data_IF_497343761197
#
_entry.id   IF_497343761197
#
_cell.length_a   1.000
_cell.length_b   1.000
_cell.length_c   1.000
_cell.angle_alpha   90.00
_cell.angle_beta   90.00
_cell.angle_gamma   90.00
#
_symmetry.space_group_name_H-M   'P 1'
#
loop_
_entity.id
_entity.type
_entity.pdbx_description
1 polymer ?
#
# COMPACT_ATOMS: atom_id res chain seq x y z
N UNK A 1 6.09 -2.26 -18.34
CA UNK A 1 5.05 -3.17 -17.62
C UNK A 1 5.19 -3.59 -16.57
N UNK A 2 6.16 -4.49 -16.18
CA UNK A 2 6.27 -4.73 -14.74
C UNK A 2 6.13 -3.90 -13.66
N UNK A 3 6.68 -2.85 -13.56
CA UNK A 3 6.13 -2.12 -12.55
C UNK A 3 4.90 -0.95 -12.04
N UNK A 4 4.02 -1.45 -13.30
CA UNK A 4 2.48 -0.99 -13.01
C UNK A 4 1.74 -2.00 -12.08
N UNK A 5 2.32 -3.68 -12.26
CA UNK A 5 2.09 -4.96 -11.58
C UNK A 5 1.95 -4.50 -10.03
N UNK A 6 3.08 -3.72 -9.61
CA UNK A 6 3.08 -3.48 -8.09
C UNK A 6 1.98 -2.46 -7.60
N UNK A 7 1.51 -1.84 -8.26
CA UNK A 7 0.60 -0.72 -7.86
C UNK A 7 -0.86 -1.65 -8.27
N UNK A 8 -0.99 -2.17 -8.92
CA UNK A 8 -2.05 -3.14 -9.44
C UNK A 8 -2.13 -4.09 -8.43
N UNK A 9 -1.47 -4.68 -7.96
CA UNK A 9 -1.30 -5.68 -6.90
C UNK A 9 -1.88 -5.00 -5.50
N UNK A 10 -1.55 -3.57 -5.43
CA UNK A 10 -1.77 -3.00 -4.11
C UNK A 10 -3.51 -2.22 -4.50
N UNK A 11 -3.76 -2.53 -5.11
CA UNK A 11 -5.56 -1.71 -5.35
C UNK A 11 -5.92 -2.89 -5.41
N UNK A 12 -5.26 -3.93 -6.04
CA UNK A 12 -6.38 -5.21 -5.95
C UNK A 12 -6.50 -5.68 -4.79
N UNK A 13 -5.65 -5.29 -3.86
CA UNK A 13 -5.67 -6.21 -2.41
C UNK A 13 -6.47 -5.57 -1.78
N UNK A 14 -6.51 -3.87 -1.78
CA UNK A 14 -7.26 -2.63 -1.17
C UNK A 14 -8.91 -3.05 -1.26
N UNK A 15 -9.26 -3.35 -2.76
CA UNK A 15 -10.61 -3.72 -3.04
C UNK A 15 -10.57 -4.93 -2.62
N UNK A 16 -10.07 -5.54 -2.48
CA UNK A 16 -10.67 -7.43 -2.09
C UNK A 16 -10.86 -6.94 -0.63
N UNK A 17 -9.92 -6.55 0.12
CA UNK A 17 -10.15 -6.52 1.38
C UNK A 17 -11.44 -5.05 1.88
N UNK A 18 -11.62 -4.16 1.52
CA UNK A 18 -12.70 -3.97 1.79
C UNK A 18 -14.70 -4.53 1.20
N UNK A 19 -14.17 -4.83 0.42
CA UNK A 19 -15.10 -6.14 -0.23
C UNK A 19 -15.58 -6.87 0.54
N UNK A 20 -14.31 -7.74 1.13
CA UNK A 20 -14.56 -8.60 2.16
C UNK A 20 -14.60 -8.05 3.46
N UNK A 21 -14.65 -6.97 3.76
CA UNK A 21 -14.74 -5.70 4.99
C UNK A 21 -16.21 -5.56 4.79
N UNK A 22 -17.02 -5.69 3.77
CA UNK A 22 -18.10 -5.29 3.54
C UNK A 22 -19.22 -6.35 4.32
N UNK A 23 -18.72 -7.54 3.43
CA UNK A 23 -19.59 -8.96 3.62
C UNK A 23 -19.65 -9.02 5.02
N UNK A 24 -18.79 -8.78 5.65
CA UNK A 24 -18.29 -9.57 6.98
C UNK A 24 -19.07 -8.87 8.08
N UNK A 25 -18.87 -6.95 7.61
CA UNK A 25 -19.29 -6.06 8.53
C UNK A 25 -21.39 -6.35 8.38
N UNK A 26 -21.42 -6.44 7.12
CA UNK A 26 -22.76 -6.88 7.08
C UNK A 26 -24.05 -7.97 7.94
N UNK A 27 -23.01 -8.99 7.82
CA UNK A 27 -23.31 -9.96 8.82
C UNK A 27 -23.44 -9.67 10.54
N UNK A 28 -22.33 -8.44 10.43
CA UNK A 28 -22.54 -7.81 12.33
C UNK A 28 -23.32 -7.00 12.27
N UNK A 29 -24.04 -6.36 11.14
CA UNK A 29 -24.81 -5.16 11.55
C UNK A 29 -25.71 -4.82 12.39
N UNK A 30 -26.29 -4.45 13.35
CA UNK A 30 -27.11 -4.29 14.01
C UNK A 30 -27.31 -5.69 15.56
N UNK A 31 -26.13 -6.39 15.31
CA UNK A 31 -25.78 -7.32 16.17
C UNK A 31 -24.67 -7.15 17.27
N UNK A 32 -23.82 -6.30 17.04
CA UNK A 32 -22.45 -5.86 17.98
C UNK A 32 -22.72 -3.86 17.47
N UNK A 33 -22.11 -2.99 18.54
CA UNK A 33 -21.57 -1.66 18.15
C UNK A 33 -20.63 -1.70 17.43
N UNK A 34 -20.88 -0.59 16.67
CA UNK A 34 -19.97 -0.16 15.44
C UNK A 34 -18.41 0.10 16.55
N UNK A 35 -18.82 0.70 17.33
CA UNK A 35 -17.33 0.97 18.37
C UNK A 35 -17.95 0.87 20.16
N UNK A 36 -17.02 0.28 20.78
CA UNK A 36 -17.16 0.24 22.47
C UNK A 36 -16.71 1.57 23.11
N UNK A 37 -16.47 2.58 22.02
CA UNK A 37 -16.09 4.18 23.08
C UNK A 37 -14.70 3.84 23.36
N UNK A 38 -13.54 3.08 22.93
CA UNK A 38 -11.86 3.13 22.98
C UNK A 38 -11.65 3.94 22.00
N UNK A 39 -10.83 4.96 23.00
CA UNK A 39 -9.90 5.95 21.53
C UNK A 39 -8.49 5.52 20.99
N UNK A 40 -8.27 4.64 21.91
CA UNK A 40 -6.73 3.55 21.32
C UNK A 40 -7.06 2.04 21.54
N UNK A 41 -6.46 1.65 20.75
CA UNK A 41 -6.17 -0.39 20.49
C UNK A 41 -4.92 -0.55 20.72
N UNK A 42 -4.06 -1.58 21.32
CA UNK A 42 -3.13 -2.07 21.26
C UNK A 42 -3.33 -3.07 20.82
N UNK A 43 -2.02 -3.58 20.05
CA UNK A 43 -1.81 -4.81 19.47
C UNK A 43 -0.37 -4.77 20.33
N UNK A 44 -0.29 -6.14 20.42
CA UNK A 44 1.17 -6.43 20.57
C UNK A 44 1.38 -7.99 20.90
N UNK A 45 2.46 -8.49 20.44
CA UNK A 45 3.30 -9.68 20.54
C UNK A 45 3.17 -10.39 21.89
N UNK A 46 2.68 -11.10 22.50
CA UNK A 46 3.44 -12.01 23.91
C UNK A 46 4.50 -13.13 23.54
N UNK A 47 5.31 -12.92 24.20
CA UNK A 47 6.19 -13.82 24.53
C UNK A 47 6.40 -14.57 25.35
N UNK A 48 6.60 -16.00 25.50
CA UNK A 48 6.66 -17.15 26.70
C UNK A 48 8.37 -16.62 27.42
N UNK A 49 8.32 -17.01 28.76
CA UNK A 49 9.66 -16.73 29.37
C UNK A 49 11.15 -17.09 28.63
N UNK A 50 10.47 -18.52 27.45
CA UNK A 50 11.53 -19.31 27.02
C UNK A 50 11.74 -18.89 25.47
N UNK A 51 10.85 -18.10 25.28
CA UNK A 51 11.14 -17.67 23.77
C UNK A 51 12.19 -16.96 23.57
N UNK A 52 13.14 -16.81 23.10
CA UNK A 52 13.90 -15.65 22.39
C UNK A 52 13.43 -15.05 21.40
N UNK A 53 13.77 -13.54 21.68
CA UNK A 53 13.46 -12.59 20.01
C UNK A 53 14.58 -12.76 19.42
N UNK A 54 14.69 -13.63 18.81
CA UNK A 54 15.85 -14.15 17.31
C UNK A 54 15.07 -13.16 15.73
N UNK A 55 15.36 -11.98 16.48
CA UNK A 55 15.75 -11.07 14.84
C UNK A 55 16.87 -11.50 14.09
N UNK A 56 16.57 -12.67 13.88
CA UNK A 56 17.36 -13.16 12.55
C UNK A 56 17.44 -11.99 11.26
N UNK A 57 18.23 -11.48 11.54
CA UNK A 57 18.41 -10.40 10.65
C UNK A 57 18.31 -10.82 8.60
N UNK A 58 18.03 -11.91 8.54
CA UNK A 58 18.11 -12.45 7.40
C UNK A 58 16.95 -13.29 7.21
N UNK A 59 16.36 -12.58 6.25
CA UNK A 59 15.03 -13.36 5.67
C UNK A 59 13.78 -13.00 6.58
N UNK A 60 12.92 -11.39 6.24
CA UNK A 60 11.62 -11.48 6.93
C UNK A 60 10.72 -12.22 5.95
N UNK A 61 10.38 -13.64 6.49
CA UNK A 61 9.34 -14.44 6.32
C UNK A 61 7.78 -13.53 6.31
N UNK A 62 7.90 -12.85 6.80
CA UNK A 62 6.67 -11.31 6.80
C UNK A 62 6.77 -10.07 6.17
N UNK A 63 6.24 -9.45 5.44
CA UNK A 63 5.79 -8.02 4.86
C UNK A 63 4.90 -7.58 5.69
N UNK A 64 5.78 -5.69 5.86
CA UNK A 64 5.53 -5.08 7.26
C UNK A 64 4.62 -4.15 5.86
N UNK A 65 3.04 -3.56 5.89
CA UNK A 65 2.35 -3.06 5.09
C UNK A 65 2.36 -1.31 5.94
N UNK A 66 2.69 -0.48 4.79
CA UNK A 66 2.15 1.03 5.65
C UNK A 66 2.38 1.46 4.19
N UNK A 67 0.77 2.20 4.08
CA UNK A 67 0.16 3.44 2.95
C UNK A 67 0.86 4.61 3.60
N UNK A 68 2.50 5.10 3.27
CA UNK A 68 2.60 6.52 3.62
C UNK A 68 2.55 7.32 2.18
N UNK A 69 1.29 8.20 2.85
CA UNK A 69 1.26 8.95 1.55
C UNK A 69 1.41 10.55 2.13
N UNK A 70 2.23 11.53 1.48
CA UNK A 70 2.52 12.27 1.60
C UNK A 70 2.03 13.57 0.65
N UNK A 71 1.10 14.47 0.75
CA UNK A 71 0.49 15.46 0.38
C UNK A 71 0.92 16.65 0.25
N UNK A 72 0.92 17.20 -0.72
CA UNK A 72 2.08 18.67 -1.12
C UNK A 72 0.44 19.59 -2.34
N UNK A 73 0.98 20.67 -2.38
CA UNK A 73 0.64 21.70 -2.63
C UNK A 73 1.46 22.31 -4.24
N UNK A 74 1.16 22.67 -5.03
CA UNK A 74 2.30 23.26 -6.27
C UNK A 74 1.55 24.29 -6.87
N UNK A 75 2.50 24.91 -7.87
CA UNK A 75 2.14 26.24 -8.53
C UNK A 75 0.88 25.81 -9.44
N UNK A 76 0.73 24.36 -10.05
CA UNK A 76 0.13 24.05 -11.49
C UNK A 76 -1.06 23.05 -10.35
N UNK A 77 -1.19 22.62 -9.35
CA UNK A 77 -1.77 21.71 -8.75
C UNK A 77 -2.61 21.30 -7.41
N UNK A 78 -3.78 21.77 -6.95
CA UNK A 78 -4.47 22.17 -6.20
C UNK A 78 -4.07 21.04 -4.95
N UNK A 79 -3.77 19.51 -5.26
CA UNK A 79 -3.17 18.82 -4.48
C UNK A 79 -2.50 17.80 -5.01
N UNK A 80 -1.40 17.67 -4.73
CA UNK A 80 -0.33 15.93 -5.20
C UNK A 80 -0.21 15.32 -4.08
N UNK A 81 -0.26 13.72 -4.36
CA UNK A 81 -0.06 12.67 -2.85
C UNK A 81 1.36 11.81 -3.35
N UNK A 82 2.51 11.69 -2.65
CA UNK A 82 3.37 11.14 -3.39
C UNK A 82 3.14 9.51 -2.27
N UNK A 83 2.41 8.94 -3.12
CA UNK A 83 1.59 7.46 -2.27
C UNK A 83 2.75 5.95 -2.46
N UNK A 84 3.72 5.92 -1.44
CA UNK A 84 4.66 5.24 -1.32
C UNK A 84 3.67 3.88 -0.62
N UNK A 85 3.34 2.29 -1.52
CA UNK A 85 2.07 1.65 -1.44
C UNK A 85 3.10 0.70 -0.65
N UNK A 86 4.39 0.59 -0.33
CA UNK A 86 4.87 -0.08 0.44
C UNK A 86 6.41 0.20 1.56
N UNK A 87 5.89 -0.30 2.64
CA UNK A 87 6.72 0.70 3.69
C UNK A 87 8.29 0.35 3.74
N UNK A 88 8.37 -0.99 3.76
CA UNK A 88 9.51 -1.42 4.27
C UNK A 88 9.82 -2.92 3.19
N UNK A 89 10.74 -3.69 3.45
CA UNK A 89 11.26 -4.88 2.50
C UNK A 89 10.42 -5.36 1.94
N UNK A 90 10.91 -5.02 0.18
CA UNK A 90 12.35 -5.14 -0.23
C UNK A 90 12.50 -3.84 -0.08
N UNK A 91 11.88 -2.92 -0.34
CA UNK A 91 12.19 -1.11 -0.46
C UNK A 91 13.12 -0.86 0.80
N UNK A 92 13.52 0.16 0.86
CA UNK A 92 14.04 1.55 1.70
C UNK A 92 12.87 2.20 2.37
N UNK A 93 13.15 3.24 3.77
CA UNK A 93 11.75 4.28 3.57
C UNK A 93 12.39 5.22 2.30
N UNK A 94 11.35 5.90 1.36
CA UNK A 94 11.58 6.63 0.44
C UNK A 94 9.96 7.68 0.40
N UNK A 95 9.86 7.90 1.83
CA UNK A 95 9.18 8.59 1.60
C UNK A 95 9.16 10.33 1.67
N UNK A 96 10.71 10.97 1.94
CA UNK A 96 11.39 11.69 2.13
C UNK A 96 11.57 12.19 0.46
N UNK A 97 11.75 11.43 -0.38
CA UNK A 97 12.17 11.50 -1.89
C UNK A 97 11.28 12.71 -2.78
N UNK A 98 10.30 12.46 -2.87
CA UNK A 98 9.23 13.56 -3.32
C UNK A 98 8.99 14.06 -1.91
N UNK A 99 9.43 15.29 -1.96
CA UNK A 99 9.02 16.36 -0.60
C UNK A 99 8.83 17.79 -1.11
N UNK A 100 8.17 19.25 -0.24
CA UNK A 100 8.13 19.96 -0.14
C UNK A 100 8.71 20.81 -0.98
N UNK A 101 10.46 20.43 -1.03
CA UNK A 101 11.12 20.98 -1.67
C UNK A 101 11.31 21.11 -3.41
N UNK A 102 10.95 19.60 -3.81
CA UNK A 102 10.84 19.52 -4.87
C UNK A 102 9.66 18.81 -5.83
N UNK A 103 8.76 18.53 -5.22
CA UNK A 103 7.18 18.15 -5.82
C UNK A 103 6.77 19.26 -6.70
N UNK A 104 6.88 20.94 -6.79
CA UNK A 104 6.65 21.64 -7.87
C UNK A 104 7.55 21.36 -8.52
N UNK A 105 8.81 21.07 -8.78
CA UNK A 105 9.55 21.04 -9.90
C UNK A 105 9.34 19.72 -10.85
N UNK A 106 8.82 18.21 -10.07
CA UNK A 106 8.90 17.07 -10.35
C UNK A 106 7.85 16.81 -11.05
N UNK A 107 6.69 18.21 -10.61
CA UNK A 107 5.08 18.03 -11.66
C UNK A 107 5.67 19.36 -12.70
N UNK A 108 6.26 20.59 -12.82
CA UNK A 108 6.74 20.78 -13.83
C UNK A 108 7.52 20.15 -15.53
N UNK A 109 8.41 19.03 -14.56
CA UNK A 109 8.67 18.45 -15.41
C UNK A 109 7.54 17.24 -15.94
N UNK A 110 6.94 16.82 -15.55
CA UNK A 110 5.65 15.80 -15.77
C UNK A 110 4.91 16.74 -16.69
N UNK A 111 4.57 18.22 -16.51
CA UNK A 111 4.14 18.70 -17.46
C UNK A 111 4.62 19.18 -18.97
N UNK A 112 5.88 19.26 -18.68
CA UNK A 112 6.83 19.54 -19.86
C UNK A 112 8.29 19.01 -19.98
N UNK A 113 8.37 17.75 -20.33
CA UNK A 113 9.88 17.24 -20.08
C UNK A 113 11.07 17.77 -20.82
N UNK A 114 10.81 19.55 -22.05
CA UNK A 114 11.70 19.75 -22.07
C UNK A 114 12.19 21.29 -21.80
N UNK A 115 11.29 21.13 -20.53
CA UNK A 115 11.64 22.48 -19.15
C UNK A 115 13.16 22.72 -19.27
N UNK A 116 13.53 23.90 -19.27
CA UNK A 116 14.55 24.48 -19.57
C UNK A 116 15.47 24.50 -17.84
N UNK A 117 16.12 23.87 -16.89
CA UNK A 117 16.50 23.64 -15.41
C UNK A 117 17.49 24.91 -15.23
N UNK A 118 17.04 25.41 -14.28
CA UNK A 118 18.52 26.10 -13.38
C UNK A 118 19.23 24.88 -12.90
N UNK A 119 20.60 25.63 -12.63
CA UNK A 119 21.22 24.84 -12.21
C UNK A 119 21.25 24.14 -10.61
N UNK A 120 20.23 24.62 -9.63
CA UNK A 120 19.52 23.76 -8.59
C UNK A 120 18.58 23.12 -9.17
N UNK A 121 17.69 23.11 -9.84
CA UNK A 121 16.93 22.36 -10.44
C UNK A 121 17.36 21.22 -11.08
N UNK A 122 19.05 21.15 -11.96
CA UNK A 122 19.71 20.27 -12.31
C UNK A 122 20.31 19.34 -11.17
N UNK A 123 20.44 20.20 -10.24
CA UNK A 123 21.04 18.90 -9.32
C UNK A 123 19.78 18.46 -8.77
N UNK A 124 18.64 18.86 -8.55
CA UNK A 124 17.24 18.21 -7.96
C UNK A 124 17.23 16.81 -8.77
N UNK A 125 17.15 17.68 -10.05
CA UNK A 125 16.51 16.19 -11.31
C UNK A 125 17.49 14.91 -11.25
N UNK A 126 18.86 15.39 -11.05
CA UNK A 126 20.11 14.49 -11.04
C UNK A 126 20.36 13.40 -9.68
N UNK A 127 19.67 14.43 -8.38
CA UNK A 127 19.28 13.31 -7.54
C UNK A 127 17.96 12.39 -7.80
N UNK A 128 17.29 12.87 -8.62
CA UNK A 128 15.78 11.92 -8.83
C UNK A 128 16.24 11.21 -9.86
N UNK A 129 17.17 11.30 -11.01
CA UNK A 129 17.15 10.15 -11.95
C UNK A 129 18.24 9.12 -10.66
N UNK A 130 18.95 9.31 -9.94
CA UNK A 130 19.81 8.76 -9.12
C UNK A 130 18.85 7.63 -8.38
N UNK A 131 17.69 8.23 -8.07
CA UNK A 131 16.64 7.33 -7.57
C UNK A 131 15.51 6.76 -8.17
N UNK A 132 15.46 6.95 -9.57
CA UNK A 132 14.90 6.29 -10.53
C UNK A 132 13.19 6.86 -10.22
N UNK A 133 12.94 8.09 -10.24
CA UNK A 133 11.96 9.04 -10.40
C UNK A 133 11.84 9.67 -11.86
N UNK A 134 13.04 9.95 -12.14
CA UNK A 134 13.00 10.44 -13.66
C UNK A 134 14.03 9.83 -14.31
N UNK A 135 14.10 9.55 -15.67
CA UNK A 135 14.63 9.35 -16.19
C UNK A 135 15.05 10.42 -18.01
N UNK A 136 16.54 10.21 -18.30
CA UNK A 136 16.30 11.13 -19.74
C UNK A 136 16.13 10.36 -21.03
N UNK A 137 15.78 11.01 -21.42
CA UNK A 137 15.63 10.16 -23.24
C UNK A 137 15.65 11.13 -24.36
N UNK A 138 16.75 10.95 -25.06
CA UNK A 138 16.57 11.99 -25.96
C UNK A 138 16.82 13.59 -25.89
N UNK A 139 17.22 13.33 -24.61
CA UNK A 139 17.62 14.55 -24.05
C UNK A 139 16.24 15.51 -23.11
N UNK A 140 15.43 14.99 -23.21
CA UNK A 140 14.26 15.31 -22.31
C UNK A 140 13.94 14.18 -20.89
N UNK A 141 13.72 15.27 -19.63
CA UNK A 141 13.00 14.38 -18.61
C UNK A 141 11.73 13.82 -18.70
N UNK A 142 11.84 12.84 -18.14
CA UNK A 142 10.26 11.70 -17.90
C UNK A 142 9.94 11.26 -16.49
N UNK A 143 9.04 11.47 -15.81
CA UNK A 143 9.10 10.70 -15.20
C UNK A 143 9.14 9.04 -14.96
N UNK A 144 9.64 8.39 -14.03
CA UNK A 144 10.18 6.99 -13.79
C UNK A 144 8.58 6.21 -12.80
N UNK A 145 8.26 7.04 -12.19
CA UNK A 145 6.72 7.03 -11.37
C UNK A 145 5.74 7.09 -12.60
N UNK A 146 4.80 6.04 -12.05
CA UNK A 146 3.06 6.70 -12.40
C UNK A 146 2.50 7.80 -12.10
N UNK A 147 2.27 8.48 -12.81
CA UNK A 147 1.63 9.75 -12.80
C UNK A 147 0.05 9.43 -12.65
N UNK A 148 -0.90 9.56 -12.52
CA UNK A 148 -2.49 9.63 -12.45
C UNK A 148 -3.29 10.92 -11.84
N UNK A 149 -4.35 10.91 -12.33
CA UNK A 149 -5.73 11.75 -11.57
C UNK A 149 -6.82 10.59 -10.62
N UNK A 150 -6.59 11.29 -9.01
CA UNK A 150 -7.88 10.72 -8.15
C UNK A 150 -8.60 9.68 -9.43
N UNK A 151 -9.33 10.09 -9.92
CA UNK A 151 -10.24 9.55 -10.90
C UNK A 151 -9.99 8.24 -11.49
N UNK A 152 -8.65 8.09 -12.16
CA UNK A 152 -8.56 7.60 -12.72
C UNK A 152 -7.75 6.42 -12.03
N UNK A 153 -7.61 6.72 -10.81
CA UNK A 153 -7.31 5.90 -9.31
C UNK A 153 -8.55 4.86 -9.28
N UNK A 154 -9.56 5.80 -9.27
CA UNK A 154 -10.98 5.03 -8.98
C UNK A 154 -11.67 4.12 -10.09
N UNK A 155 -10.99 4.63 -11.05
CA UNK A 155 -11.73 3.55 -12.13
C UNK A 155 -10.81 2.31 -12.07
N UNK A 156 -9.69 2.39 -11.82
CA UNK A 156 -8.46 1.01 -11.79
C UNK A 156 -9.51 0.14 -10.42
N UNK A 157 -9.97 0.77 -9.44
CA UNK A 157 -10.13 0.15 -8.18
C UNK A 157 -11.36 -0.36 -8.49
N UNK A 158 -12.57 0.29 -9.57
CA UNK A 158 -14.11 -0.15 -10.00
C UNK A 158 -13.68 -1.70 -10.30
N UNK A 159 -12.66 -1.36 -11.45
CA UNK A 159 -12.27 -2.88 -12.55
C UNK A 159 -11.89 -3.92 -11.06
N UNK A 160 -11.21 -3.74 -10.33
CA UNK A 160 -10.42 -4.55 -9.53
C UNK A 160 -11.07 -4.84 -8.70
N UNK A 161 -12.19 -4.42 -8.43
CA UNK A 161 -13.48 -4.78 -6.88
C UNK A 161 -14.45 -5.23 -8.30
N UNK A 162 -14.54 -5.61 -9.09
CA UNK A 162 -15.45 -6.34 -10.10
C UNK A 162 -14.56 -7.35 -10.24
N UNK A 163 -13.48 -7.41 -10.53
CA UNK A 163 -12.88 -8.81 -10.73
C UNK A 163 -12.57 -9.63 -9.31
N UNK A 164 -12.40 -9.26 -8.35
CA UNK A 164 -12.24 -9.87 -7.03
C UNK A 164 -13.64 -9.93 -6.07
N UNK A 165 -14.45 -9.79 -6.89
CA UNK A 165 -15.88 -9.86 -6.22
C UNK A 165 -15.86 -11.36 -5.59
N UNK A 166 -16.22 -12.39 -6.75
CA UNK A 166 -15.87 -13.73 -6.63
C UNK A 166 -15.10 -14.05 -5.26
N UNK A 167 -13.87 -13.91 -5.33
CA UNK A 167 -12.56 -14.00 -4.50
C UNK A 167 -13.20 -13.70 -3.31
N UNK A 168 -13.60 -12.47 -3.10
CA UNK A 168 -13.81 -11.87 -1.47
C UNK A 168 -15.06 -12.65 -0.88
N UNK A 169 -15.78 -13.06 -1.56
CA UNK A 169 -17.31 -13.95 -1.39
C UNK A 169 -16.52 -15.02 -0.51
N UNK A 170 -16.05 -16.03 -1.54
CA UNK A 170 -15.35 -17.61 -0.61
C UNK A 170 -14.40 -17.05 0.47
N UNK A 171 -13.68 -16.14 0.12
CA UNK A 171 -12.70 -16.26 1.43
C UNK A 171 -13.39 -15.56 2.43
N UNK A 172 -14.34 -14.74 2.65
CA UNK A 172 -15.09 -14.24 3.90
C UNK A 172 -15.99 -15.56 4.14
N UNK A 173 -16.38 -16.75 3.88
CA UNK A 173 -16.97 -18.07 4.12
C UNK A 173 -15.93 -18.56 4.50
N UNK A 174 -15.29 -18.89 3.99
CA UNK A 174 -14.22 -19.50 4.81
C UNK A 174 -13.50 -19.14 5.71
N UNK A 175 -12.64 -17.81 6.20
CA UNK A 175 -12.29 -17.31 7.24
C UNK A 175 -13.15 -17.16 8.07
N UNK A 176 -14.22 -16.67 7.86
CA UNK A 176 -15.53 -16.25 9.05
C UNK A 176 -15.75 -17.20 9.77
N UNK A 177 -16.17 -18.26 8.66
CA UNK A 177 -16.57 -19.92 9.57
C UNK A 177 -15.34 -20.01 10.13
N UNK A 178 -13.77 -20.28 10.28
CA UNK A 178 -13.04 -20.90 10.84
C UNK A 178 -12.51 -19.72 12.16
N UNK A 179 -12.63 -18.59 12.01
CA UNK A 179 -12.21 -17.86 13.05
C UNK A 179 -13.74 -17.88 14.29
N UNK A 180 -14.82 -17.79 13.50
CA UNK A 180 -16.26 -18.08 14.73
C UNK A 180 -16.13 -18.94 15.37
N UNK A 181 -15.74 -20.18 14.38
CA UNK A 181 -15.97 -21.49 14.92
C UNK A 181 -14.85 -21.85 16.21
N UNK A 182 -13.19 -20.85 15.63
CA UNK A 182 -12.31 -21.42 16.96
C UNK A 182 -11.93 -20.36 17.77
N UNK A 183 -11.88 -18.43 17.24
CA UNK A 183 -12.01 -17.49 18.46
C UNK A 183 -13.30 -17.21 19.28
N UNK A 184 -14.35 -17.14 18.27
CA UNK A 184 -15.63 -16.55 19.16
C UNK A 184 -16.09 -17.03 20.18
N UNK A 185 -15.92 -18.31 20.67
CA UNK A 185 -16.33 -18.85 21.56
C UNK A 185 -14.93 -18.83 23.02
N UNK A 186 -14.24 -18.15 22.83
CA UNK A 186 -12.79 -18.18 23.46
C UNK A 186 -13.00 -16.87 23.92
N UNK A 187 -13.84 -15.81 23.25
CA UNK A 187 -13.58 -14.68 23.06
C UNK A 187 -14.82 -14.30 24.47
N UNK A 188 -14.18 -13.42 25.20
CA UNK A 188 -15.19 -12.54 26.19
C UNK A 188 -16.41 -11.80 25.52
N UNK A 189 -17.23 -11.59 26.40
CA UNK A 189 -18.65 -10.88 25.91
C UNK A 189 -18.74 -9.89 25.24
N UNK A 190 -17.47 -8.80 26.37
CA UNK A 190 -17.52 -7.63 26.30
C UNK A 190 -16.21 -7.11 25.24
N UNK A 191 -15.56 -8.41 24.63
CA UNK A 191 -14.44 -7.87 23.45
C UNK A 191 -15.50 -8.14 21.96
N UNK A 192 -16.78 -8.82 21.92
CA UNK A 192 -17.28 -9.37 20.69
C UNK A 192 -16.81 -8.19 19.73
N UNK A 193 -17.03 -7.24 20.50
CA UNK A 193 -17.17 -5.58 18.93
C UNK A 193 -15.42 -5.98 18.68
N UNK A 194 -14.23 -5.72 19.45
CA UNK A 194 -12.90 -5.96 19.23
C UNK A 194 -12.88 -7.68 18.48
N UNK A 195 -13.32 -8.33 18.91
CA UNK A 195 -12.94 -9.56 17.91
C UNK A 195 -13.62 -9.61 16.66
N UNK A 196 -14.98 -8.79 16.16
CA UNK A 196 -15.55 -8.73 15.23
C UNK A 196 -14.82 -7.67 13.72
N UNK A 197 -15.01 -6.29 14.55
CA UNK A 197 -14.24 -5.29 13.90
C UNK A 197 -12.71 -5.15 13.93
N UNK A 198 -11.96 -5.60 14.97
CA UNK A 198 -10.61 -5.27 14.92
C UNK A 198 -9.72 -6.60 14.74
N UNK A 199 -10.07 -7.61 15.02
CA UNK A 199 -9.09 -8.60 15.00
C UNK A 199 -9.30 -9.54 13.71
N UNK A 200 -11.22 -9.57 13.12
CA UNK A 200 -11.32 -10.32 11.73
C UNK A 200 -11.10 -9.44 11.02
N UNK A 201 -11.47 -8.18 11.27
CA UNK A 201 -11.09 -6.93 10.46
C UNK A 201 -9.75 -6.54 10.17
N UNK A 202 -9.22 -5.94 11.03
CA UNK A 202 -7.77 -5.55 10.57
C UNK A 202 -6.42 -6.78 9.93
N UNK A 203 -6.82 -7.90 10.76
CA UNK A 203 -5.74 -9.14 10.37
C UNK A 203 -6.36 -10.30 9.85
N UNK A 204 -7.29 -10.27 10.19
CA UNK A 204 -8.31 -11.50 8.71
C UNK A 204 -8.31 -11.19 7.18
N UNK A 205 -8.86 -9.89 7.19
CA UNK A 205 -8.94 -9.28 5.90
C UNK A 205 -8.46 -8.13 5.45
N UNK A 206 -7.07 -8.62 5.70
CA UNK A 206 -6.13 -7.49 5.08
C UNK A 206 -5.18 -7.76 4.42
N UNK A 207 -4.97 -8.52 3.77
CA UNK A 207 -4.25 -9.40 2.60
C UNK A 207 -3.22 -9.28 1.91
N UNK A 208 -2.88 -7.59 2.10
CA UNK A 208 -1.88 -6.98 0.93
C UNK A 208 -0.41 -8.02 1.20
N UNK A 209 0.40 -8.33 2.26
CA UNK A 209 1.44 -8.44 2.94
C UNK A 209 1.89 -10.18 2.37
N UNK A 210 0.61 -10.79 2.34
CA UNK A 210 0.32 -11.98 1.44
C UNK A 210 0.49 -11.97 -0.29
N UNK A 211 -0.50 -11.21 -0.60
CA UNK A 211 -0.34 -11.22 -2.16
C UNK A 211 0.80 -10.75 -2.55
N UNK A 212 1.60 -9.55 -1.98
CA UNK A 212 3.00 -9.16 -1.97
C UNK A 212 4.22 -10.45 -2.05
N UNK A 213 4.09 -11.07 -0.79
CA UNK A 213 4.80 -12.53 -0.90
C UNK A 213 4.68 -13.09 -1.57
N UNK A 214 3.64 -13.23 -2.31
CA UNK A 214 3.36 -15.03 -3.46
C UNK A 214 3.51 -13.90 -4.38
N UNK A 215 3.64 -13.03 -5.06
CA UNK A 215 3.78 -12.25 -6.11
C UNK A 215 5.18 -12.29 -6.16
N UNK A 216 5.80 -11.88 -5.37
CA UNK A 216 7.49 -11.68 -5.70
C UNK A 216 7.80 -13.51 -5.09
N UNK A 217 7.47 -14.38 -4.26
CA UNK A 217 8.34 -15.67 -4.32
C UNK A 217 7.39 -17.21 -4.39
N UNK A 218 6.08 -16.83 -5.13
CA UNK A 218 4.93 -17.84 -5.33
C UNK A 218 5.46 -18.52 -6.52
N UNK A 219 4.77 -19.60 -7.01
CA UNK A 219 5.20 -20.78 -7.86
C UNK A 219 5.71 -19.88 -9.69
N UNK A 220 4.77 -19.08 -9.81
CA UNK A 220 5.28 -18.12 -11.08
C UNK A 220 5.00 -16.49 -10.16
N UNK A 221 6.36 -16.19 -10.03
CA UNK A 221 6.25 -15.01 -9.60
C UNK A 221 5.73 -13.92 -10.83
N UNK A 222 5.38 -12.96 -10.29
CA UNK A 222 4.55 -11.91 -11.28
C UNK A 222 5.27 -10.77 -11.12
N UNK A 223 5.89 -10.31 -9.99
CA UNK A 223 6.40 -9.25 -9.10
C UNK A 223 8.37 -9.43 -9.35
N UNK A 224 8.84 -8.44 -10.02
CA UNK A 224 10.15 -8.31 -9.85
C UNK A 224 10.95 -7.68 -8.71
N UNK A 225 11.90 -8.61 -8.05
CA UNK A 225 12.63 -8.19 -7.20
C UNK A 225 14.13 -7.96 -8.23
N UNK A 226 14.43 -6.13 -8.46
CA UNK A 226 15.79 -5.74 -9.03
C UNK A 226 16.71 -5.90 -7.86
N UNK A 227 18.15 -5.83 -8.75
CA UNK A 227 19.13 -6.02 -7.61
C UNK A 227 19.58 -5.20 -6.38
N UNK A 228 18.74 -4.02 -6.89
CA UNK A 228 19.11 -2.33 -6.12
C UNK A 228 18.15 -1.57 -5.93
N UNK A 229 17.06 -2.39 -5.26
CA UNK A 229 15.34 -2.37 -5.09
C UNK A 229 15.23 -0.91 -3.90
N UNK A 230 16.15 -1.07 -3.37
CA UNK A 230 16.14 0.29 -2.30
C UNK A 230 16.01 1.59 -2.68
N UNK A 231 16.52 1.84 -3.75
CA UNK A 231 16.27 2.90 -4.79
C UNK A 231 15.28 3.31 -5.89
N UNK A 232 15.07 1.78 -6.01
CA UNK A 232 13.85 1.87 -6.93
C UNK A 232 12.32 2.64 -6.89
N UNK A 233 11.55 3.32 -7.74
CA UNK A 233 10.50 3.52 -7.90
C UNK A 233 9.11 2.87 -7.69
N UNK A 234 9.49 1.10 -8.48
CA UNK A 234 8.17 0.48 -7.86
C UNK A 234 7.49 0.55 -6.64
N UNK A 235 6.38 0.35 -7.36
CA UNK A 235 5.35 0.06 -5.52
C UNK A 235 5.27 1.95 -5.64
N UNK A 236 5.75 2.92 -5.75
CA UNK A 236 5.39 4.64 -5.81
C UNK A 236 4.39 4.91 -6.99
N UNK A 237 3.25 5.61 -6.51
CA UNK A 237 2.10 6.23 -7.75
C UNK A 237 2.47 7.96 -7.15
N UNK A 238 1.86 8.80 -8.39
CA UNK A 238 1.75 9.78 -8.16
C UNK A 238 0.00 10.36 -8.43
N UNK A 239 -0.60 10.70 -7.02
CA UNK A 239 -2.12 11.00 -7.50
C UNK A 239 -2.38 12.41 -7.67
N UNK A 240 -2.58 12.94 -8.45
CA UNK A 240 -2.65 14.51 -8.41
C UNK A 240 -4.66 14.61 -8.92
N UNK A 241 -4.82 16.11 -8.48
CA UNK A 241 -5.84 17.00 -8.45
C UNK A 241 -5.51 18.34 -9.07
N UNK A 242 -5.95 18.78 -10.41
CA UNK A 242 -5.46 19.66 -10.82
C UNK A 242 -6.39 21.36 -10.15
#
# INVERSE_FOLDING_TARGET
MRRLLWILYYEAADMLSRSMLEIYNGKWRGKIPEQNGKSYRIAGTVQYPDEAFTDAGQQKSWLLWSNLHKSFRTSGYAQIEHANLFQAWPFSDRDHIINESNADLFMRIFDCPELVLTPNEEETAANLIRLDYLHKKGGKLYPSVPIMTYECQSKIQQLLRGATSEIAFKYVEAVAEIGERILLPATRKDLIEEYAHFVMGVNAFFPIGFLYYYGMNGAEPALEILKDYGLSSNAICIYYRK
#
